data_IF_317870525347
#
_entry.id   IF_317870525347
#
_cell.length_a   1.000
_cell.length_b   1.000
_cell.length_c   1.000
_cell.angle_alpha   90.00
_cell.angle_beta   90.00
_cell.angle_gamma   90.00
#
_symmetry.space_group_name_H-M   'P 1'
#
loop_
_entity.id
_entity.type
_entity.pdbx_description
1 polymer ?
#
# COMPACT_ATOMS: atom_id res chain seq x y z
N UNK A 1 -14.22 -25.00 -43.20
CA UNK A 1 -13.09 -24.17 -43.55
C UNK A 1 -12.99 -24.06 -41.46
N UNK A 2 -12.64 -24.23 -40.75
CA UNK A 2 -12.79 -24.58 -39.36
C UNK A 2 -11.48 -25.20 -38.59
N UNK A 3 -10.94 -24.16 -37.72
CA UNK A 3 -9.38 -24.68 -37.15
C UNK A 3 -9.48 -22.92 -36.46
N UNK A 4 -9.95 -22.86 -35.48
CA UNK A 4 -9.94 -21.48 -34.43
C UNK A 4 -8.78 -22.38 -33.77
N UNK A 5 -7.28 -21.70 -33.73
CA UNK A 5 -6.14 -22.11 -33.07
C UNK A 5 -6.27 -20.86 -31.88
N UNK A 6 -6.78 -21.61 -30.79
CA UNK A 6 -6.62 -20.84 -29.44
C UNK A 6 -5.36 -20.78 -28.81
N UNK A 7 -4.72 -19.62 -29.03
CA UNK A 7 -2.93 -19.54 -28.52
C UNK A 7 -3.25 -19.52 -27.27
N UNK A 8 -3.17 -20.29 -26.30
CA UNK A 8 -2.99 -20.64 -24.70
C UNK A 8 -2.00 -18.89 -24.41
N UNK A 9 -2.80 -17.97 -23.94
CA UNK A 9 -1.60 -17.16 -23.68
C UNK A 9 -1.18 -17.38 -21.87
N UNK A 10 -0.55 -17.79 -21.87
CA UNK A 10 -0.20 -18.37 -20.32
C UNK A 10 0.62 -17.05 -19.47
N UNK A 11 -0.70 -16.50 -18.74
CA UNK A 11 -0.11 -15.34 -18.07
C UNK A 11 0.94 -15.50 -17.25
N UNK A 12 2.05 -15.31 -17.85
CA UNK A 12 3.13 -15.06 -16.43
C UNK A 12 2.94 -14.50 -16.09
N UNK A 13 2.35 -13.84 -14.94
CA UNK A 13 2.38 -13.21 -14.03
C UNK A 13 3.68 -13.17 -13.08
N UNK A 14 4.57 -12.80 -13.69
CA UNK A 14 5.74 -12.86 -12.52
C UNK A 14 4.92 -11.61 -11.68
N UNK A 15 5.29 -12.06 -10.05
CA UNK A 15 4.71 -10.83 -9.45
C UNK A 15 5.28 -9.80 -9.66
N UNK A 16 5.15 -8.83 -9.64
CA UNK A 16 5.83 -7.65 -10.03
C UNK A 16 6.52 -7.38 -8.11
N UNK A 17 7.85 -7.37 -8.92
CA UNK A 17 9.17 -7.09 -7.71
C UNK A 17 8.71 -6.10 -6.29
N UNK A 18 7.38 -5.02 -6.68
CA UNK A 18 7.03 -4.55 -5.77
C UNK A 18 5.73 -5.21 -5.07
N UNK A 19 4.58 -6.52 -5.11
CA UNK A 19 4.11 -7.07 -4.70
C UNK A 19 4.72 -7.86 -3.41
N UNK A 20 5.71 -8.46 -3.73
CA UNK A 20 6.51 -9.46 -2.85
C UNK A 20 7.02 -8.98 -1.69
N UNK A 21 7.34 -7.25 -1.91
CA UNK A 21 8.25 -6.27 -1.12
C UNK A 21 6.93 -5.72 0.00
N UNK A 22 5.53 -5.75 -1.00
CA UNK A 22 4.48 -5.23 -0.07
C UNK A 22 4.08 -6.00 1.04
N UNK A 23 4.22 -7.52 0.28
CA UNK A 23 3.55 -8.68 1.38
C UNK A 23 4.56 -8.61 2.46
N UNK A 24 5.73 -8.58 2.13
CA UNK A 24 6.54 -8.60 3.86
C UNK A 24 6.74 -7.43 4.18
N UNK A 25 6.24 -6.36 3.83
CA UNK A 25 5.71 -5.05 5.03
C UNK A 25 4.59 -5.21 5.13
N UNK A 26 3.60 -5.62 4.57
CA UNK A 26 2.76 -5.63 5.45
C UNK A 26 2.23 -7.21 6.39
N UNK A 27 3.27 -7.96 6.36
CA UNK A 27 3.11 -9.06 7.59
C UNK A 27 4.28 -8.41 8.38
N UNK A 28 5.27 -7.78 8.23
CA UNK A 28 6.45 -7.60 9.42
C UNK A 28 5.51 -5.69 9.96
N UNK A 29 3.74 -5.98 9.75
CA UNK A 29 2.99 -4.44 10.35
C UNK A 29 3.61 -3.17 9.75
N UNK A 30 4.78 -3.30 9.08
CA UNK A 30 4.98 -1.80 8.85
C UNK A 30 5.06 -0.83 7.29
N UNK A 31 4.50 0.34 7.66
CA UNK A 31 4.47 1.10 6.41
C UNK A 31 5.61 2.63 6.55
N UNK A 32 5.70 2.63 5.33
CA UNK A 32 6.98 3.55 4.93
C UNK A 32 6.37 4.68 4.15
N UNK A 33 6.78 6.29 4.36
CA UNK A 33 6.18 7.19 4.09
C UNK A 33 7.41 8.11 3.64
N UNK A 34 7.29 8.09 2.38
CA UNK A 34 8.55 8.74 1.55
C UNK A 34 8.19 9.41 0.53
N UNK A 35 9.25 10.71 0.77
CA UNK A 35 8.54 12.24 -0.67
C UNK A 35 7.50 12.91 -0.02
N UNK A 36 6.30 13.51 -1.30
CA UNK A 36 5.88 14.80 -0.98
C UNK A 36 4.66 14.15 -0.27
N UNK A 37 4.02 14.70 0.50
CA UNK A 37 2.42 14.67 1.13
C UNK A 37 1.68 15.12 0.34
N UNK A 38 0.90 14.16 -0.15
CA UNK A 38 -0.19 14.74 -1.64
C UNK A 38 -1.33 13.49 -1.43
N UNK A 39 -2.56 13.59 -1.86
CA UNK A 39 -3.77 13.25 -1.47
C UNK A 39 -3.50 11.73 -2.00
N UNK A 40 -2.59 11.23 -3.01
CA UNK A 40 -2.54 9.36 -3.35
C UNK A 40 -1.78 9.23 -2.20
N UNK A 41 -0.59 9.76 -1.91
CA UNK A 41 0.10 9.24 -1.13
C UNK A 41 -0.86 8.78 0.49
N UNK A 42 -1.24 9.88 0.89
CA UNK A 42 -2.42 9.78 2.11
C UNK A 42 -3.36 8.52 1.93
N UNK A 43 -4.25 8.49 0.90
CA UNK A 43 -4.85 7.57 0.22
C UNK A 43 -4.60 6.36 0.48
N UNK A 44 -3.18 6.04 -0.09
CA UNK A 44 -2.35 4.24 0.34
C UNK A 44 -1.91 4.33 1.54
N UNK A 45 -1.39 5.68 2.13
CA UNK A 45 -0.92 5.19 3.20
C UNK A 45 -2.70 4.92 4.62
N UNK A 46 -3.61 5.76 4.59
CA UNK A 46 -5.36 5.03 5.11
C UNK A 46 -5.53 3.58 4.39
N UNK A 47 -5.45 3.31 3.37
CA UNK A 47 -6.02 2.07 2.88
C UNK A 47 -4.68 1.20 3.57
N UNK A 48 -3.47 1.00 3.78
CA UNK A 48 -2.77 0.50 4.52
C UNK A 48 -2.53 0.09 5.83
N UNK A 49 -3.20 1.32 6.54
CA UNK A 49 -3.64 1.48 8.03
C UNK A 49 -4.80 0.80 8.09
N UNK A 50 -5.82 0.85 7.56
CA UNK A 50 -7.02 -0.25 7.64
C UNK A 50 -6.85 -1.54 7.58
N UNK A 51 -6.12 -1.98 6.49
CA UNK A 51 -6.03 -3.59 6.23
C UNK A 51 -5.04 -3.75 7.18
N UNK A 52 -3.62 -3.26 7.85
CA UNK A 52 -3.03 -3.93 8.67
C UNK A 52 -4.26 -3.73 10.48
N UNK A 53 -5.22 -2.62 10.53
CA UNK A 53 -6.30 -2.39 11.75
C UNK A 53 -6.83 -4.23 11.87
N UNK A 54 -7.72 -4.13 10.53
CA UNK A 54 -8.58 -5.30 10.31
C UNK A 54 -8.16 -6.60 10.41
N UNK A 55 -6.41 -6.65 9.93
CA UNK A 55 -5.38 -7.85 10.59
C UNK A 55 -5.03 -8.49 11.92
N UNK A 56 -5.23 -7.51 12.75
CA UNK A 56 -4.96 -7.35 14.03
C UNK A 56 -4.89 -6.07 14.91
N UNK A 57 -4.28 -6.06 15.95
CA UNK A 57 -4.70 -4.80 17.10
C UNK A 57 -2.71 -4.74 17.18
N UNK A 58 -2.33 -5.90 17.34
CA UNK A 58 -0.76 -5.14 17.17
C UNK A 58 -0.04 -4.11 16.63
N UNK A 59 1.21 -3.63 17.10
CA UNK A 59 1.37 -2.38 17.06
C UNK A 59 1.79 -2.19 15.60
N UNK A 60 1.80 -0.98 14.73
CA UNK A 60 2.60 -0.64 13.57
C UNK A 60 3.48 0.21 13.52
N UNK A 61 4.25 -0.10 12.69
CA UNK A 61 5.74 0.69 12.62
C UNK A 61 5.60 1.49 11.07
N UNK A 62 5.48 3.31 11.84
CA UNK A 62 5.79 3.95 10.56
C UNK A 62 7.57 4.52 10.30
N UNK A 63 7.65 4.69 9.03
CA UNK A 63 9.12 5.02 8.82
C UNK A 63 8.55 5.96 7.84
N UNK A 64 8.48 7.60 8.49
CA UNK A 64 8.35 8.58 8.03
C UNK A 64 9.77 9.24 7.58
N UNK A 65 10.33 9.74 6.16
CA UNK A 65 11.86 10.35 5.23
C UNK A 65 10.67 11.41 4.49
N UNK A 66 9.97 12.42 4.84
CA UNK A 66 9.14 13.74 4.02
C UNK A 66 9.48 14.95 4.45
N UNK A 67 9.48 15.55 3.30
CA UNK A 67 9.83 17.28 3.23
C UNK A 67 8.37 17.76 3.64
N UNK A 68 7.55 17.35 3.88
CA UNK A 68 6.17 17.97 3.75
C UNK A 68 5.52 17.86 2.99
N UNK A 69 4.08 18.80 2.40
CA UNK A 69 3.43 18.86 1.00
C UNK A 69 1.88 19.46 2.21
N UNK A 70 1.02 19.01 1.06
CA UNK A 70 -0.64 19.24 1.07
C UNK A 70 -0.64 18.77 3.24
N UNK A 71 -1.68 20.23 3.25
CA UNK A 71 -1.20 20.23 5.13
C UNK A 71 -2.58 19.19 5.58
N UNK A 72 -3.86 19.14 4.18
CA UNK A 72 -5.12 18.25 4.51
C UNK A 72 -4.89 16.84 4.30
N UNK A 73 -4.14 16.61 3.32
CA UNK A 73 -3.53 15.05 3.46
C UNK A 73 -2.57 14.53 4.74
N UNK A 74 -2.05 15.60 5.00
CA UNK A 74 -1.32 15.31 6.39
C UNK A 74 -2.01 14.92 7.37
N UNK A 75 -3.42 16.25 7.86
CA UNK A 75 -4.55 15.77 8.77
C UNK A 75 -5.10 14.50 8.61
N UNK A 76 -5.58 13.96 7.09
CA UNK A 76 -5.71 12.92 6.82
C UNK A 76 -5.04 12.11 7.33
N UNK A 77 -3.55 11.86 7.23
CA UNK A 77 -2.97 10.29 7.68
C UNK A 77 -3.46 10.41 9.62
N UNK A 78 -2.74 11.59 10.36
CA UNK A 78 -2.79 11.80 11.30
C UNK A 78 -4.23 11.49 12.00
N UNK A 79 -5.24 11.86 11.22
CA UNK A 79 -6.76 11.36 12.09
C UNK A 79 -7.02 9.55 12.00
N UNK A 80 -6.39 9.08 10.97
CA UNK A 80 -6.51 7.79 10.54
C UNK A 80 -5.27 6.84 11.66
N UNK A 81 -4.13 7.79 12.16
CA UNK A 81 -3.57 7.07 12.88
C UNK A 81 -3.85 7.02 14.09
N UNK A 82 -4.74 8.29 14.74
CA UNK A 82 -5.77 8.06 16.02
C UNK A 82 -6.84 7.34 15.88
N UNK A 83 -7.53 7.14 14.88
CA UNK A 83 -9.07 6.55 15.01
C UNK A 83 -8.47 4.70 14.99
N UNK A 84 -7.54 4.04 14.53
CA UNK A 84 -7.21 2.96 14.18
C UNK A 84 -6.17 2.42 15.78
#
# INVERSE_FOLDING_TARGET
MHSYQDEDSKDNTNPSRSGFMDEKLFKSRSITIFGNIDDKLARSVTERLLALAADGDEPISLYISSPGGHVESGDVIYDMIKFI
#
